data_IF_538766032663
#
_entry.id   IF_538766032663
#
_cell.length_a   1.000
_cell.length_b   1.000
_cell.length_c   1.000
_cell.angle_alpha   90.00
_cell.angle_beta   90.00
_cell.angle_gamma   90.00
#
_symmetry.space_group_name_H-M   'P 1'
#
loop_
_entity.id
_entity.type
_entity.pdbx_description
1 polymer ?
#
# COMPACT_ATOMS: atom_id res chain seq x y z
N UNK A 1 26.17 -16.80 77.88
CA UNK A 1 25.85 -15.48 77.12
C UNK A 1 25.84 -15.49 75.53
N UNK A 2 24.62 -16.57 74.93
CA UNK A 2 24.18 -16.69 73.78
C UNK A 2 23.58 -15.77 73.10
N UNK A 3 23.81 -14.96 71.79
CA UNK A 3 23.09 -14.11 71.34
C UNK A 3 22.14 -14.88 70.58
N UNK A 4 20.67 -14.87 70.55
CA UNK A 4 20.06 -15.51 69.59
C UNK A 4 20.35 -15.26 68.25
N UNK A 5 20.26 -15.94 67.17
CA UNK A 5 20.78 -16.06 65.89
C UNK A 5 19.38 -15.49 65.50
N UNK A 6 19.45 -14.55 64.77
CA UNK A 6 18.45 -13.79 63.54
C UNK A 6 17.89 -14.50 63.09
N UNK A 7 16.52 -14.83 62.89
CA UNK A 7 15.52 -15.71 62.41
C UNK A 7 15.66 -15.03 60.98
N UNK A 8 16.16 -16.41 59.85
CA UNK A 8 15.98 -15.90 58.68
C UNK A 8 14.71 -15.97 58.32
N UNK A 9 14.25 -14.59 57.54
CA UNK A 9 12.62 -14.76 57.23
C UNK A 9 13.13 -15.68 56.10
N UNK A 10 12.23 -16.26 56.00
CA UNK A 10 12.20 -17.43 54.41
C UNK A 10 11.93 -16.03 52.80
N UNK A 11 12.74 -16.92 52.50
CA UNK A 11 12.79 -15.80 51.16
C UNK A 11 11.35 -15.76 50.30
N UNK A 12 10.63 -16.80 50.40
CA UNK A 12 8.90 -16.70 50.43
C UNK A 12 8.20 -15.66 50.90
N UNK A 13 8.47 -15.37 51.96
CA UNK A 13 7.91 -13.64 52.35
C UNK A 13 8.17 -12.11 51.49
N UNK A 14 9.71 -12.31 50.92
CA UNK A 14 10.67 -11.14 50.16
C UNK A 14 10.03 -11.46 48.86
N UNK A 15 9.57 -12.00 48.34
CA UNK A 15 8.66 -12.13 46.65
C UNK A 15 7.44 -11.78 46.83
N UNK A 16 7.09 -10.49 46.96
CA UNK A 16 5.68 -9.82 47.10
C UNK A 16 5.57 -9.72 46.22
N UNK A 17 5.60 -10.37 44.65
CA UNK A 17 5.13 -9.35 43.59
C UNK A 17 3.68 -10.51 43.01
N UNK A 18 3.29 -11.73 43.70
CA UNK A 18 2.37 -12.80 43.17
C UNK A 18 0.85 -12.01 43.96
N UNK A 19 -0.08 -11.21 43.82
CA UNK A 19 -1.30 -11.02 44.53
C UNK A 19 -1.64 -12.07 45.03
N UNK A 20 -1.65 -13.26 44.17
CA UNK A 20 -2.30 -14.44 44.22
C UNK A 20 -1.81 -15.22 45.37
N UNK A 21 -0.45 -14.78 45.72
CA UNK A 21 0.20 -15.79 47.55
C UNK A 21 -0.71 -15.80 48.15
N UNK A 22 -1.56 -14.93 48.52
CA UNK A 22 -2.86 -15.25 50.42
C UNK A 22 -3.75 -15.74 50.00
N UNK A 23 -4.13 -15.99 48.84
CA UNK A 23 -5.28 -16.97 48.53
C UNK A 23 -5.42 -18.50 49.10
N UNK A 24 -6.46 -18.53 50.28
CA UNK A 24 -7.06 -19.85 50.63
C UNK A 24 -6.90 -21.10 49.36
N UNK A 25 -6.16 -21.77 49.92
CA UNK A 25 -5.79 -22.89 48.88
C UNK A 25 -4.88 -22.91 48.21
N UNK A 26 -4.19 -21.76 47.75
CA UNK A 26 -2.91 -21.04 46.92
C UNK A 26 -2.48 -22.48 46.37
N UNK A 27 -1.54 -23.00 47.74
CA UNK A 27 -0.84 -24.04 47.79
C UNK A 27 -1.66 -25.87 46.76
N UNK A 28 -2.82 -25.24 46.83
CA UNK A 28 -3.22 -26.84 46.35
C UNK A 28 -4.07 -26.86 45.10
N UNK A 29 -3.49 -25.78 44.46
CA UNK A 29 -3.95 -25.23 43.15
C UNK A 29 -3.12 -26.00 42.08
N UNK A 30 -3.34 -26.60 41.20
CA UNK A 30 -2.36 -27.44 39.81
C UNK A 30 -1.25 -26.61 39.03
N UNK A 31 -1.60 -25.35 39.36
CA UNK A 31 -0.99 -24.32 38.41
C UNK A 31 0.24 -24.23 39.28
N UNK A 32 0.47 -24.76 40.34
CA UNK A 32 2.04 -24.52 41.19
C UNK A 32 3.08 -25.65 40.64
N UNK A 33 2.30 -27.25 40.14
CA UNK A 33 2.70 -28.28 39.54
C UNK A 33 3.86 -27.79 38.73
N UNK A 34 5.45 -28.25 38.36
CA UNK A 34 5.94 -28.21 37.79
C UNK A 34 6.06 -28.29 36.03
N UNK A 35 5.04 -29.42 35.79
CA UNK A 35 4.69 -30.14 34.77
C UNK A 35 2.92 -28.85 34.36
N UNK A 36 2.36 -28.85 35.14
CA UNK A 36 1.48 -27.79 34.36
C UNK A 36 1.55 -26.42 33.74
N UNK A 37 2.96 -26.15 34.93
CA UNK A 37 3.79 -24.68 34.45
C UNK A 37 3.96 -25.03 33.41
N UNK A 38 5.23 -25.65 33.84
CA UNK A 38 5.89 -25.88 31.97
C UNK A 38 4.93 -25.81 30.63
N UNK A 39 3.83 -27.00 31.00
CA UNK A 39 2.80 -26.92 29.65
C UNK A 39 2.25 -25.11 29.48
N UNK A 40 1.50 -24.90 30.44
CA UNK A 40 1.08 -23.40 30.29
C UNK A 40 2.12 -22.28 29.93
N UNK A 41 4.17 -22.65 30.09
CA UNK A 41 4.79 -21.38 29.56
C UNK A 41 4.90 -21.96 27.98
N UNK A 42 4.65 -23.23 27.87
CA UNK A 42 5.22 -23.55 26.48
C UNK A 42 3.86 -22.90 25.53
N UNK A 43 2.38 -23.19 26.23
CA UNK A 43 1.11 -22.71 25.41
C UNK A 43 1.21 -21.36 25.40
N UNK A 44 1.88 -20.36 26.65
CA UNK A 44 1.89 -18.57 26.66
C UNK A 44 3.16 -18.26 24.97
N UNK A 45 4.15 -19.32 24.99
CA UNK A 45 5.47 -18.75 23.88
C UNK A 45 5.08 -19.31 22.76
N UNK A 46 3.62 -20.13 22.44
CA UNK A 46 2.92 -20.78 21.62
C UNK A 46 1.99 -19.62 20.92
N UNK A 47 1.56 -18.51 21.68
CA UNK A 47 0.37 -17.55 21.75
C UNK A 47 1.18 -16.01 21.13
N UNK A 48 0.77 -15.96 20.18
CA UNK A 48 1.15 -14.80 18.75
C UNK A 48 1.12 -13.28 20.52
N UNK A 49 1.99 -12.44 20.67
CA UNK A 49 1.97 -11.23 21.54
C UNK A 49 0.93 -10.35 21.26
N UNK A 50 0.53 -10.11 19.65
CA UNK A 50 0.03 -9.38 18.54
C UNK A 50 -0.21 -10.20 17.71
N UNK A 51 -1.17 -10.21 16.80
CA UNK A 51 -2.29 -10.73 16.35
C UNK A 51 -2.32 -9.61 14.99
N UNK A 52 -1.05 -9.12 14.03
CA UNK A 52 -1.27 -8.08 13.27
C UNK A 52 -2.55 -8.44 12.56
N UNK A 53 -2.91 -7.77 12.46
CA UNK A 53 -4.81 -6.94 11.43
C UNK A 53 -4.47 -6.80 10.21
N UNK A 54 -4.14 -7.58 9.80
CA UNK A 54 -3.45 -7.33 7.93
C UNK A 54 -4.81 -7.27 7.74
N UNK A 55 -4.73 -6.11 5.95
CA UNK A 55 -5.71 -5.94 5.07
C UNK A 55 -5.26 -7.17 4.10
N UNK A 56 -5.91 -8.26 3.59
CA UNK A 56 -5.42 -8.99 2.64
C UNK A 56 -5.49 -8.16 0.83
N UNK A 57 -4.43 -7.67 0.80
CA UNK A 57 -4.40 -7.19 -0.69
C UNK A 57 -5.11 -8.00 -1.90
N UNK A 58 -4.76 -9.20 -1.83
CA UNK A 58 -5.67 -10.44 -2.58
C UNK A 58 -7.23 -9.98 -2.86
N UNK A 59 -7.86 -10.29 -1.37
CA UNK A 59 -8.73 -9.65 -1.30
C UNK A 59 -9.55 -8.65 -2.08
N UNK A 60 -8.58 -8.05 -1.02
CA UNK A 60 -9.36 -6.69 -1.47
C UNK A 60 -9.24 -6.23 -3.36
N UNK A 61 -7.94 -6.87 -4.36
CA UNK A 61 -7.82 -6.46 -5.68
C UNK A 61 -8.92 -7.48 -5.90
N UNK A 62 -9.74 -8.87 -5.84
CA UNK A 62 -10.42 -9.55 -6.20
C UNK A 62 -11.86 -8.86 -6.12
N UNK A 63 -11.74 -8.20 -5.08
CA UNK A 63 -13.40 -7.03 -4.55
C UNK A 63 -13.47 -6.40 -5.77
N UNK A 64 -12.46 -5.35 -5.80
CA UNK A 64 -12.20 -4.19 -6.64
C UNK A 64 -12.71 -4.72 -7.97
N UNK A 65 -11.97 -5.65 -8.55
CA UNK A 65 -12.11 -6.11 -9.45
C UNK A 65 -13.66 -6.83 -9.84
N UNK A 66 -14.04 -6.93 -8.95
CA UNK A 66 -15.94 -7.62 -9.08
C UNK A 66 -16.59 -6.31 -8.92
N UNK A 67 -16.33 -5.38 -8.37
CA UNK A 67 -17.06 -4.16 -8.34
C UNK A 67 -17.23 -3.46 -9.42
N UNK A 68 -16.12 -3.21 -10.42
CA UNK A 68 -15.99 -2.45 -11.17
C UNK A 68 -16.42 -3.04 -12.18
N UNK A 69 -16.70 -4.79 -12.04
CA UNK A 69 -17.80 -5.36 -13.30
C UNK A 69 -19.27 -5.08 -12.84
N UNK A 70 -19.50 -5.46 -11.56
CA UNK A 70 -20.74 -4.80 -11.59
C UNK A 70 -21.11 -3.14 -11.62
N UNK A 71 -20.09 -2.73 -11.51
CA UNK A 71 -20.61 -1.00 -12.13
C UNK A 71 -20.82 -0.81 -13.51
N UNK A 72 -19.99 -1.39 -14.16
CA UNK A 72 -19.97 -1.54 -15.80
C UNK A 72 -21.32 -2.07 -16.53
N UNK A 73 -21.30 -3.39 -15.88
CA UNK A 73 -22.91 -3.91 -16.47
C UNK A 73 -24.15 -3.19 -15.76
N UNK A 74 -24.32 -2.53 -14.48
CA UNK A 74 -25.22 -2.06 -14.15
C UNK A 74 -25.52 -0.11 -15.16
N UNK A 75 -24.37 0.14 -15.67
CA UNK A 75 -24.12 1.32 -16.68
C UNK A 75 -24.09 0.84 -18.14
N UNK A 76 -24.34 -0.34 -18.62
CA UNK A 76 -24.84 -1.30 -19.75
C UNK A 76 -26.18 -0.85 -19.69
N UNK A 77 -27.22 -1.06 -18.53
CA UNK A 77 -28.02 -1.37 -18.55
C UNK A 77 -29.28 0.09 -19.01
N UNK A 78 -28.34 0.80 -17.92
CA UNK A 78 -28.93 2.25 -17.94
C UNK A 78 -29.00 2.87 -19.36
N UNK A 79 -27.94 2.66 -19.82
CA UNK A 79 -27.98 3.34 -21.35
C UNK A 79 -28.56 2.07 -22.34
N UNK A 80 -29.01 1.09 -21.57
CA UNK A 80 -30.02 0.37 -22.39
C UNK A 80 -31.26 1.31 -22.36
N UNK A 81 -31.60 1.10 -21.61
CA UNK A 81 -33.16 1.82 -20.92
C UNK A 81 -33.17 2.84 -21.61
N UNK A 82 -31.94 4.34 -21.87
CA UNK A 82 -32.14 5.14 -21.98
C UNK A 82 -32.45 5.41 -23.48
N UNK A 83 -31.51 4.05 -24.25
CA UNK A 83 -31.84 3.76 -25.40
C UNK A 83 -33.19 3.24 -25.98
N UNK A 84 -33.64 2.66 -25.49
CA UNK A 84 -34.85 2.15 -25.46
C UNK A 84 -35.87 3.38 -25.42
N UNK A 85 -35.70 4.00 -24.45
CA UNK A 85 -36.98 5.28 -24.10
C UNK A 85 -36.60 6.03 -25.58
N UNK A 86 -35.84 6.44 -26.08
CA UNK A 86 -35.46 7.04 -27.27
C UNK A 86 -35.99 6.42 -28.61
N UNK A 87 -35.86 5.01 -28.96
CA UNK A 87 -36.78 4.74 -29.82
C UNK A 87 -37.92 3.86 -29.48
N UNK A 88 -38.78 4.72 -28.45
CA UNK A 88 -39.89 4.04 -27.98
C UNK A 88 -40.61 3.07 -27.97
N UNK A 89 -39.64 2.08 -28.51
CA UNK A 89 -39.75 0.16 -27.92
C UNK A 89 -39.57 0.04 -26.51
N UNK A 90 -40.59 -1.51 -26.38
CA UNK A 90 -40.23 -2.18 -25.44
C UNK A 90 -39.42 -3.42 -26.01
N UNK A 91 -39.22 -3.66 -27.20
CA UNK A 91 -39.05 -4.86 -27.63
C UNK A 91 -37.50 -5.20 -27.22
N UNK A 92 -37.95 -6.89 -26.60
CA UNK A 92 -36.59 -7.38 -26.58
C UNK A 92 -36.15 -8.27 -27.48
N UNK A 93 -35.10 -8.58 -28.19
CA UNK A 93 -33.77 -7.77 -27.53
C UNK A 93 -33.76 -6.45 -27.80
N UNK A 94 -32.73 -5.83 -26.73
CA UNK A 94 -32.95 -4.43 -26.04
C UNK A 94 -31.52 -4.00 -27.41
N UNK A 95 -30.53 -4.54 -27.45
CA UNK A 95 -29.65 -3.92 -28.39
C UNK A 95 -29.96 -4.36 -30.02
N UNK A 96 -30.74 -5.09 -30.50
CA UNK A 96 -30.81 -5.26 -31.55
C UNK A 96 -32.08 -4.28 -32.14
N UNK A 97 -32.74 -4.11 -31.32
CA UNK A 97 -33.57 -2.69 -32.02
C UNK A 97 -32.89 -1.48 -31.46
N UNK A 98 -31.90 -1.43 -30.96
CA UNK A 98 -31.10 -0.19 -30.65
C UNK A 98 -30.26 -0.33 -32.05
N UNK A 99 -30.11 -1.25 -32.44
CA UNK A 99 -28.92 -1.23 -33.74
C UNK A 99 -29.92 -0.91 -35.16
N UNK A 100 -31.06 -1.32 -35.22
CA UNK A 100 -31.75 -1.33 -36.09
C UNK A 100 -31.81 0.44 -36.42
N UNK A 101 -32.23 1.15 -35.05
CA UNK A 101 -32.57 2.22 -35.14
C UNK A 101 -30.72 3.32 -34.58
N UNK A 102 -30.24 2.62 -35.20
CA UNK A 102 -28.68 3.33 -35.14
C UNK A 102 -28.28 4.83 -36.16
N UNK A 103 -29.54 4.91 -37.12
CA UNK A 103 -29.53 6.11 -38.33
C UNK A 103 -29.17 7.49 -36.62
N UNK A 104 -30.37 7.34 -35.64
CA UNK A 104 -30.07 8.57 -34.63
C UNK A 104 -29.23 8.89 -34.16
N UNK A 105 -28.28 9.60 -34.36
CA UNK A 105 -26.98 9.89 -33.64
C UNK A 105 -26.92 9.05 -31.98
N UNK A 106 -28.08 9.79 -31.23
CA UNK A 106 -27.90 9.70 -29.82
C UNK A 106 -27.86 8.00 -29.56
N UNK A 107 -29.11 7.08 -30.57
CA UNK A 107 -28.48 5.87 -30.07
C UNK A 107 -27.09 5.30 -30.92
N UNK A 108 -26.83 5.86 -31.80
CA UNK A 108 -25.38 5.75 -32.16
C UNK A 108 -24.50 5.72 -30.97
N UNK A 109 -24.62 7.00 -30.30
CA UNK A 109 -23.64 6.93 -29.31
C UNK A 109 -23.50 6.28 -28.19
N UNK A 110 -24.94 5.98 -27.87
CA UNK A 110 -24.95 5.31 -26.58
C UNK A 110 -24.87 3.62 -27.17
N UNK A 111 -25.02 2.84 -28.18
CA UNK A 111 -24.28 1.75 -29.02
C UNK A 111 -23.06 1.87 -28.54
N UNK A 112 -21.92 3.08 -28.64
CA UNK A 112 -20.70 3.31 -28.48
C UNK A 112 -20.33 3.18 -27.27
N UNK A 113 -20.91 3.78 -26.73
CA UNK A 113 -20.43 3.77 -24.76
C UNK A 113 -20.80 2.34 -24.73
N UNK A 114 -22.21 1.75 -24.88
CA UNK A 114 -21.95 0.28 -24.36
C UNK A 114 -21.06 -0.42 -24.60
N UNK A 115 -20.44 -0.45 -26.00
CA UNK A 115 -19.67 -1.31 -26.45
C UNK A 115 -18.05 -0.83 -25.89
N UNK A 116 -17.95 0.37 -25.64
CA UNK A 116 -16.96 0.72 -24.95
C UNK A 116 -16.29 -0.01 -23.85
N UNK A 117 -17.84 -0.19 -22.91
CA UNK A 117 -17.67 -0.65 -21.62
C UNK A 117 -17.81 -2.25 -22.12
N UNK A 118 -18.07 -2.61 -22.56
CA UNK A 118 -17.54 -4.09 -22.63
C UNK A 118 -16.43 -4.99 -23.39
N UNK A 119 -15.93 -3.42 -23.90
CA UNK A 119 -14.06 -4.22 -24.38
C UNK A 119 -13.55 -3.81 -23.35
N UNK A 120 -14.02 -3.13 -22.31
CA UNK A 120 -12.56 -2.71 -21.07
C UNK A 120 -11.52 -3.78 -20.86
N UNK A 121 -12.15 -4.86 -20.57
CA UNK A 121 -11.29 -5.72 -20.00
C UNK A 121 -10.57 -6.40 -21.23
N UNK A 122 -10.85 -6.60 -22.32
CA UNK A 122 -10.06 -6.78 -23.37
C UNK A 122 -9.21 -5.85 -24.11
N UNK A 123 -9.35 -4.66 -23.58
CA UNK A 123 -8.56 -3.48 -23.73
C UNK A 123 -7.38 -3.24 -22.63
N UNK A 124 -7.81 -3.79 -21.33
CA UNK A 124 -7.12 -3.79 -20.38
C UNK A 124 -5.98 -5.38 -20.54
N UNK A 125 -6.54 -6.00 -20.77
CA UNK A 125 -4.76 -7.81 -21.68
C UNK A 125 -4.71 -7.07 -22.62
N UNK A 126 -4.89 -6.09 -23.27
CA UNK A 126 -3.97 -6.19 -24.45
C UNK A 126 -2.75 -5.20 -24.30
N UNK A 127 -3.18 -3.96 -23.25
CA UNK A 127 -2.55 -2.71 -22.65
C UNK A 127 -1.59 -3.59 -21.67
N UNK A 128 -2.02 -4.77 -20.89
CA UNK A 128 -0.96 -5.66 -20.50
C UNK A 128 0.01 -6.13 -20.85
N UNK A 129 -0.34 -6.83 -21.99
CA UNK A 129 0.58 -7.43 -22.92
C UNK A 129 1.47 -6.42 -24.00
N UNK A 130 1.09 -5.37 -24.08
CA UNK A 130 1.72 -4.67 -24.77
C UNK A 130 2.86 -3.61 -23.61
N UNK A 131 2.35 -3.31 -22.54
CA UNK A 131 3.28 -3.11 -22.10
C UNK A 131 4.87 -3.93 -21.06
N UNK A 132 4.04 -5.69 -20.89
CA UNK A 132 4.86 -6.77 -20.66
C UNK A 132 6.10 -6.86 -21.99
N UNK A 133 5.88 -6.57 -23.03
CA UNK A 133 6.60 -6.23 -24.25
C UNK A 133 7.55 -5.24 -24.29
N UNK A 134 6.81 -4.10 -23.85
CA UNK A 134 7.83 -3.02 -23.92
C UNK A 134 9.07 -2.71 -22.81
N UNK A 135 8.08 -3.29 -21.85
CA UNK A 135 9.34 -3.57 -20.49
C UNK A 135 10.61 -4.00 -20.42
N UNK A 136 10.20 -5.60 -20.76
CA UNK A 136 11.59 -6.26 -21.23
C UNK A 136 12.13 -6.12 -22.78
N UNK A 137 11.86 -5.18 -23.43
CA UNK A 137 12.63 -4.09 -24.30
C UNK A 137 13.93 -3.31 -23.44
N UNK A 138 12.91 -2.81 -22.75
CA UNK A 138 13.71 -2.01 -21.88
C UNK A 138 15.46 -2.36 -21.62
N UNK A 139 16.48 -2.17 -21.64
CA UNK A 139 17.60 -2.78 -21.29
C UNK A 139 17.39 -2.54 -19.48
N UNK A 140 17.58 -3.22 -18.78
CA UNK A 140 17.51 -3.25 -17.56
C UNK A 140 18.84 -2.37 -16.66
N UNK A 141 20.37 -2.45 -17.67
CA UNK A 141 21.47 -1.27 -17.58
C UNK A 141 20.79 0.03 -17.52
N UNK A 142 20.00 0.74 -17.73
CA UNK A 142 19.42 2.22 -17.62
C UNK A 142 18.54 2.17 -16.44
N UNK A 143 17.98 1.51 -15.81
CA UNK A 143 17.43 1.50 -14.90
C UNK A 143 18.30 1.56 -13.37
N UNK A 144 19.62 0.45 -13.69
CA UNK A 144 20.52 0.46 -12.49
C UNK A 144 21.62 0.66 -12.38
N UNK A 145 22.04 2.09 -13.06
CA UNK A 145 23.38 2.74 -13.04
C UNK A 145 23.32 4.01 -12.17
N UNK A 146 22.73 4.07 -11.50
CA UNK A 146 23.21 4.91 -10.34
C UNK A 146 23.61 4.22 -9.51
N UNK A 147 25.28 4.07 -9.58
CA UNK A 147 25.94 3.73 -8.00
C UNK A 147 25.79 5.10 -6.92
N UNK A 148 24.77 5.23 -6.09
CA UNK A 148 24.92 5.85 -4.98
C UNK A 148 26.03 5.28 -3.62
N UNK A 149 27.03 4.73 -4.30
CA UNK A 149 28.18 4.09 -2.94
C UNK A 149 29.45 4.73 -3.77
N UNK A 150 29.95 5.82 -5.18
CA UNK A 150 30.83 6.15 -5.89
C UNK A 150 31.03 7.41 -4.50
N UNK A 151 32.23 6.97 -3.89
CA UNK A 151 32.55 8.56 -2.82
C UNK A 151 32.52 9.52 -4.52
N UNK A 152 31.68 10.75 -3.52
CA UNK A 152 31.65 12.09 -4.05
C UNK A 152 33.18 12.85 -4.15
N UNK A 153 34.28 12.73 -5.34
CA UNK A 153 35.43 13.40 -5.28
C UNK A 153 35.10 14.75 -4.95
N UNK A 154 35.49 15.22 -3.68
CA UNK A 154 35.28 16.69 -3.39
C UNK A 154 36.45 17.39 -3.83
N UNK A 155 36.88 18.16 -5.40
CA UNK A 155 37.45 19.06 -4.92
C UNK A 155 37.21 20.24 -4.93
N UNK A 156 38.00 20.79 -3.70
CA UNK A 156 37.52 21.55 -3.15
C UNK A 156 38.14 23.09 -3.83
N UNK A 157 39.66 22.95 -4.34
CA UNK A 157 40.08 23.79 -5.07
C UNK A 157 39.77 24.01 -6.55
N UNK A 158 39.10 23.39 -7.31
CA UNK A 158 38.41 23.91 -8.38
C UNK A 158 37.13 24.58 -7.72
N UNK A 159 36.40 23.68 -6.81
CA UNK A 159 35.19 24.21 -6.81
C UNK A 159 35.42 26.15 -6.12
N UNK A 160 36.44 26.28 -5.42
CA UNK A 160 37.26 27.53 -5.19
C UNK A 160 37.42 28.03 -5.78
N UNK A 161 38.24 27.82 -6.61
CA UNK A 161 38.44 28.80 -8.36
C UNK A 161 37.24 29.00 -8.90
N UNK A 162 36.48 28.48 -8.87
CA UNK A 162 34.95 29.01 -9.64
C UNK A 162 34.19 29.70 -8.86
N UNK A 163 34.32 29.82 -8.03
CA UNK A 163 33.65 30.66 -6.50
C UNK A 163 34.23 31.74 -6.69
N UNK A 164 35.68 32.03 -6.89
CA UNK A 164 36.44 33.31 -6.55
C UNK A 164 35.80 33.69 -8.54
N UNK A 165 35.70 32.69 -9.14
CA UNK A 165 35.24 33.37 -10.96
C UNK A 165 34.41 34.10 -10.75
N UNK A 166 33.35 33.82 -10.28
CA UNK A 166 31.60 33.79 -10.09
C UNK A 166 31.69 34.97 -8.99
N UNK A 167 32.50 34.97 -8.43
CA UNK A 167 32.36 36.61 -7.26
C UNK A 167 33.26 37.55 -8.30
N UNK A 168 34.36 37.43 -8.81
CA UNK A 168 34.95 38.35 -9.76
C UNK A 168 33.67 39.42 -10.56
N UNK A 169 32.79 37.91 -11.46
CA UNK A 169 32.20 38.31 -12.08
C UNK A 169 30.79 38.98 -11.61
N UNK A 170 30.42 38.71 -10.05
CA UNK A 170 29.30 39.44 -9.77
C UNK A 170 30.07 40.85 -9.57
N UNK A 171 31.22 40.99 -8.60
CA UNK A 171 31.55 42.68 -8.70
C UNK A 171 31.96 43.57 -9.43
N UNK A 172 32.14 43.15 -10.71
CA UNK A 172 32.41 43.78 -12.17
C UNK A 172 31.04 44.23 -12.32
N UNK A 173 29.58 43.23 -12.56
CA UNK A 173 28.35 43.65 -12.63
C UNK A 173 28.15 44.42 -11.99
N UNK A 174 28.49 44.95 -10.43
CA UNK A 174 27.83 45.64 -9.40
C UNK A 174 29.04 47.06 -9.48
N UNK A 175 29.92 47.26 -10.61
CA UNK A 175 30.17 48.62 -10.28
C UNK A 175 30.02 49.20 -11.21
N UNK A 176 28.64 50.55 -11.18
CA UNK A 176 27.97 51.20 -12.29
C UNK A 176 29.78 52.11 -13.28
N UNK A 177 29.18 52.12 -14.62
CA UNK A 177 30.16 52.72 -15.53
C UNK A 177 29.95 54.18 -15.00
N UNK A 178 30.86 54.52 -13.93
CA UNK A 178 31.26 55.62 -13.89
C UNK A 178 32.77 56.49 -14.63
N UNK A 179 32.43 57.26 -15.38
CA UNK A 179 33.50 58.35 -15.81
C UNK A 179 33.81 57.81 -16.96
N UNK A 180 33.71 58.29 -18.20
CA UNK A 180 34.15 58.12 -19.29
C UNK A 180 33.79 59.44 -19.84
N UNK A 181 34.00 60.77 -20.09
CA UNK A 181 34.03 61.71 -20.51
C UNK A 181 34.86 61.30 -21.58
#
# INVERSE_FOLDING_TARGET
MSTPAQADIPQEYINNENPFAYMSGYFENPFLDPEVRLQLNALQQIQPKFIPLGINGRILKTEQAAKTKAIAESQIEKLLDKGMELVGSTDLPREDALRNNADNPEVLDILISINRLRLLSNQERLREKVYCVLKNMIPSDMVSSIDYSSSIDEDYLSDAMEYEELERKSAQAKMPASARD
#
